data_IF_162118199770
#
_entry.id   IF_162118199770
#
_cell.length_a   1.000
_cell.length_b   1.000
_cell.length_c   1.000
_cell.angle_alpha   90.00
_cell.angle_beta   90.00
_cell.angle_gamma   90.00
#
_symmetry.space_group_name_H-M   'P 1'
#
loop_
_entity.id
_entity.type
_entity.pdbx_description
1 polymer ?
#
# COMPACT_ATOMS: atom_id res chain seq x y z
N UNK A 1 -8.68 9.16 -5.43
CA UNK A 1 -9.25 8.47 -6.16
C UNK A 1 -8.80 7.09 -5.18
N UNK A 2 -9.56 6.39 -4.45
CA UNK A 2 -8.60 5.47 -3.91
C UNK A 2 -9.39 3.90 -4.86
N UNK A 3 -8.44 3.18 -6.06
CA UNK A 3 -8.62 1.98 -6.44
C UNK A 3 -8.83 0.75 -5.01
N UNK A 4 -9.94 0.77 -5.19
CA UNK A 4 -10.31 -0.63 -4.17
C UNK A 4 -10.04 -1.78 -4.73
N UNK A 5 -8.74 -2.52 -5.19
CA UNK A 5 -9.02 -3.85 -5.59
C UNK A 5 -9.35 -4.84 -4.31
N UNK A 6 -10.42 -5.50 -4.75
CA UNK A 6 -11.21 -6.76 -4.24
C UNK A 6 -9.73 -8.14 -4.34
N UNK A 7 -9.36 -8.57 -3.59
CA UNK A 7 -8.29 -9.52 -3.42
C UNK A 7 -8.74 -11.21 -4.15
N UNK A 8 -10.15 -11.10 -3.69
CA UNK A 8 -11.16 -12.25 -4.47
C UNK A 8 -12.43 -12.05 -4.68
N UNK A 9 -13.01 -12.82 -5.32
CA UNK A 9 -14.29 -13.39 -6.30
C UNK A 9 -15.29 -13.40 -4.72
N UNK A 10 -14.89 -13.73 -3.69
CA UNK A 10 -15.43 -13.62 -2.87
C UNK A 10 -15.77 -12.84 -1.61
N UNK A 11 -14.69 -11.99 -1.54
CA UNK A 11 -14.59 -10.77 -0.86
C UNK A 11 -15.98 -9.54 -1.80
N UNK A 12 -16.04 -9.69 -3.38
CA UNK A 12 -16.59 -9.02 -3.77
C UNK A 12 -18.25 -9.01 -3.79
N UNK A 13 -18.12 -10.66 -3.08
CA UNK A 13 -19.57 -11.49 -3.28
C UNK A 13 -20.06 -10.61 -2.07
N UNK A 14 -19.83 -10.43 -0.90
CA UNK A 14 -20.08 -9.33 0.20
C UNK A 14 -20.98 -8.42 -0.36
N UNK A 15 -21.17 -7.44 -1.48
CA UNK A 15 -21.36 -6.62 -2.18
C UNK A 15 -22.33 -7.03 -3.13
N UNK A 16 -23.97 -6.04 -3.02
CA UNK A 16 -25.19 -6.75 -4.45
C UNK A 16 -24.17 -5.24 -4.97
N UNK A 17 -24.56 -5.78 -6.24
CA UNK A 17 -24.08 -5.37 -7.67
C UNK A 17 -25.47 -5.43 -8.51
N UNK A 18 -25.80 -4.06 -8.60
CA UNK A 18 -26.89 -4.14 -9.41
C UNK A 18 -26.64 -3.91 -11.11
N UNK A 19 -25.34 -3.75 -11.26
CA UNK A 19 -24.99 -3.61 -12.78
C UNK A 19 -23.45 -4.15 -13.03
N UNK A 20 -23.58 -4.15 -14.31
CA UNK A 20 -22.40 -5.06 -14.40
C UNK A 20 -20.92 -4.27 -14.45
N UNK A 21 -19.94 -4.94 -14.19
CA UNK A 21 -18.59 -4.54 -14.02
C UNK A 21 -17.92 -4.91 -15.51
N UNK A 22 -17.51 -3.46 -15.49
CA UNK A 22 -16.60 -2.94 -16.95
C UNK A 22 -14.84 -2.78 -16.84
N UNK A 23 -14.30 -2.78 -17.48
CA UNK A 23 -12.60 -2.17 -17.53
C UNK A 23 -12.56 -0.63 -17.21
N UNK A 24 -12.38 -0.47 -16.02
CA UNK A 24 -11.91 1.01 -15.68
C UNK A 24 -13.15 1.90 -15.20
N UNK A 25 -13.91 1.15 -14.55
CA UNK A 25 -14.90 0.91 -14.13
C UNK A 25 -14.99 1.89 -12.48
N UNK A 26 -15.04 3.02 -12.07
CA UNK A 26 -15.06 3.39 -10.59
C UNK A 26 -15.98 2.76 -10.04
N UNK A 27 -16.27 2.10 -8.79
CA UNK A 27 -17.23 2.26 -8.11
C UNK A 27 -17.06 2.57 -6.55
N UNK A 28 -18.08 2.61 -5.62
CA UNK A 28 -18.39 2.76 -4.02
C UNK A 28 -19.06 2.20 -3.51
N UNK A 29 -18.59 1.77 -2.48
CA UNK A 29 -19.28 0.90 -1.74
C UNK A 29 -19.58 1.45 -0.52
N UNK A 30 -20.44 1.10 -0.19
CA UNK A 30 -21.85 1.75 0.97
C UNK A 30 -21.87 1.00 1.95
N UNK A 31 -22.30 1.59 3.35
CA UNK A 31 -22.28 1.02 4.45
C UNK A 31 -23.49 0.23 4.43
N UNK A 32 -24.51 0.59 3.53
CA UNK A 32 -25.71 -0.62 3.00
C UNK A 32 -25.25 -2.09 2.78
N UNK A 33 -23.75 -2.59 2.77
CA UNK A 33 -23.56 -3.29 1.49
C UNK A 33 -24.08 -3.35 0.25
N UNK A 34 -24.35 -2.67 -0.36
CA UNK A 34 -24.25 -2.21 -1.85
C UNK A 34 -22.86 -1.42 -2.13
N UNK A 35 -22.51 -1.82 -3.64
CA UNK A 35 -21.89 -0.94 -4.87
C UNK A 35 -22.46 -0.23 -5.53
N UNK A 36 -22.02 0.59 -6.13
CA UNK A 36 -22.60 1.59 -6.80
C UNK A 36 -21.62 2.62 -8.19
N UNK A 37 -22.05 2.80 -8.93
CA UNK A 37 -20.90 3.40 -10.06
C UNK A 37 -20.46 5.08 -9.50
N UNK A 38 -19.83 5.08 -9.42
CA UNK A 38 -18.90 6.30 -9.08
C UNK A 38 -19.53 7.02 -10.28
N UNK A 39 -20.51 8.48 -9.06
CA UNK A 39 -21.27 9.24 -9.75
C UNK A 39 -23.30 9.08 -9.90
N UNK A 40 -23.44 7.93 -9.37
CA UNK A 40 -24.57 7.79 -9.43
C UNK A 40 -25.14 8.58 -8.08
N UNK A 41 -26.32 9.02 -7.96
CA UNK A 41 -27.00 9.46 -6.60
C UNK A 41 -27.49 8.12 -6.18
N UNK A 42 -26.68 8.22 -4.64
CA UNK A 42 -27.04 6.92 -3.42
C UNK A 42 -28.57 7.42 -3.39
N UNK A 43 -29.97 6.77 -3.58
CA UNK A 43 -31.09 7.15 -3.04
C UNK A 43 -30.81 7.16 -1.48
N UNK A 44 -30.98 8.09 -0.83
CA UNK A 44 -30.89 8.05 0.70
C UNK A 44 -32.27 7.34 1.03
N UNK A 45 -31.78 6.34 1.83
CA UNK A 45 -32.89 5.55 2.41
C UNK A 45 -33.04 5.52 4.23
N UNK A 46 -33.46 6.88 4.25
CA UNK A 46 -33.89 7.62 5.48
C UNK A 46 -35.10 7.99 5.30
N UNK A 47 -35.65 6.51 6.27
CA UNK A 47 -36.60 6.20 7.02
C UNK A 47 -36.62 7.18 8.30
N UNK A 48 -37.57 7.63 9.18
CA UNK A 48 -37.41 8.04 10.16
C UNK A 48 -36.72 7.46 11.63
N UNK A 49 -35.97 7.75 12.22
CA UNK A 49 -36.01 7.26 13.37
C UNK A 49 -36.15 8.58 14.33
N UNK A 50 -36.75 8.59 15.04
CA UNK A 50 -37.44 9.89 15.97
C UNK A 50 -36.30 10.32 16.30
N UNK A 51 -35.96 11.22 16.83
CA UNK A 51 -35.28 12.18 17.66
C UNK A 51 -35.76 12.31 19.29
N UNK A 52 -35.32 11.92 20.51
CA UNK A 52 -35.43 11.95 21.92
C UNK A 52 -34.31 12.58 21.92
N UNK A 53 -34.53 14.17 22.52
CA UNK A 53 -33.71 14.80 23.03
C UNK A 53 -33.85 14.37 24.68
N UNK A 54 -32.76 14.65 24.96
CA UNK A 54 -32.53 14.51 26.32
C UNK A 54 -31.87 15.33 26.85
N UNK A 55 -31.79 16.89 27.46
CA UNK A 55 -30.53 17.78 27.89
C UNK A 55 -30.55 16.82 29.82
N UNK A 56 -29.54 16.88 29.84
CA UNK A 56 -29.34 17.56 31.39
C UNK A 56 -27.88 17.86 31.44
N UNK A 57 -27.30 18.63 32.22
CA UNK A 57 -26.80 19.24 32.33
C UNK A 57 -25.57 18.74 33.93
N UNK A 58 -24.47 18.56 34.35
CA UNK A 58 -24.03 18.24 35.32
C UNK A 58 -22.97 17.84 35.90
N UNK A 59 -21.94 19.33 36.30
CA UNK A 59 -20.87 19.37 37.32
C UNK A 59 -20.42 18.28 38.09
N UNK A 60 -19.24 18.02 38.10
CA UNK A 60 -18.25 17.86 39.15
C UNK A 60 -17.28 16.98 39.24
N UNK A 61 -15.78 17.38 39.55
CA UNK A 61 -14.70 17.07 40.03
C UNK A 61 -14.60 15.63 40.71
N UNK A 62 -13.45 14.83 40.54
CA UNK A 62 -12.09 14.84 41.42
C UNK A 62 -11.73 13.75 40.84
N UNK A 63 -10.33 13.30 41.05
CA UNK A 63 -9.26 12.69 41.69
C UNK A 63 -8.70 11.95 42.86
N UNK A 64 -8.24 11.82 43.70
CA UNK A 64 -7.27 10.67 43.02
C UNK A 64 -7.17 9.18 43.46
N UNK A 65 -6.39 8.31 43.11
CA UNK A 65 -5.37 7.32 43.77
C UNK A 65 -5.52 5.93 44.17
N UNK A 66 -4.38 5.31 43.59
CA UNK A 66 -4.32 3.76 44.19
C UNK A 66 -4.41 2.55 43.42
N UNK A 67 -2.90 1.87 43.54
CA UNK A 67 -2.22 1.03 42.69
C UNK A 67 -2.97 -0.15 43.73
N UNK A 68 -2.82 -1.27 42.63
CA UNK A 68 -2.05 -2.45 43.24
C UNK A 68 -2.38 -3.52 42.10
N UNK A 69 -1.37 -4.43 42.36
CA UNK A 69 -0.20 -5.44 41.79
C UNK A 69 -1.68 -6.80 41.95
N UNK A 70 -1.91 -7.60 40.52
CA UNK A 70 -2.44 -9.19 40.88
C UNK A 70 -2.06 -9.68 39.35
N UNK A 71 -1.40 -10.32 39.53
CA UNK A 71 -0.62 -11.63 38.74
C UNK A 71 -1.57 -12.57 38.80
N UNK A 72 -2.12 -12.93 37.53
CA UNK A 72 -2.74 -14.39 37.27
C UNK A 72 -2.59 -15.11 36.15
N UNK A 73 -1.79 -16.26 36.20
CA UNK A 73 -1.45 -17.15 35.03
C UNK A 73 -2.92 -17.62 34.68
N UNK A 74 -3.77 -17.74 33.63
CA UNK A 74 -4.54 -18.48 33.39
C UNK A 74 -4.48 -19.03 31.40
N UNK A 75 -3.96 -20.47 31.40
CA UNK A 75 -3.80 -21.04 30.23
C UNK A 75 -5.48 -21.71 29.93
N UNK A 76 -5.96 -20.80 28.98
CA UNK A 76 -6.98 -21.32 27.88
C UNK A 76 -6.74 -21.51 26.19
N UNK A 77 -6.42 -22.81 26.15
CA UNK A 77 -6.37 -23.51 25.10
C UNK A 77 -7.70 -23.47 24.46
N UNK A 78 -7.94 -22.64 23.48
CA UNK A 78 -9.33 -22.53 22.33
C UNK A 78 -8.65 -22.88 21.03
N UNK A 79 -8.90 -24.02 20.75
CA UNK A 79 -8.57 -24.31 18.88
C UNK A 79 -10.00 -23.78 18.32
N UNK A 80 -9.94 -22.28 17.77
CA UNK A 80 -11.14 -22.15 16.90
C UNK A 80 -9.84 -21.56 15.96
N UNK A 81 -9.91 -22.24 14.44
CA UNK A 81 -9.42 -22.14 13.39
C UNK A 81 -9.85 -20.80 12.83
N UNK A 82 -9.78 -19.63 13.59
CA UNK A 82 -9.54 -18.61 12.59
C UNK A 82 -7.80 -18.32 11.80
N UNK A 83 -8.04 -18.58 10.53
CA UNK A 83 -6.73 -18.08 9.84
C UNK A 83 -6.43 -16.95 10.31
N UNK A 84 -5.55 -16.76 10.96
CA UNK A 84 -4.97 -15.75 11.17
C UNK A 84 -4.53 -14.58 10.36
N UNK A 85 -4.79 -13.24 10.28
CA UNK A 85 -3.80 -12.32 9.86
C UNK A 85 -2.69 -12.52 10.49
N UNK A 86 -1.78 -12.85 8.96
CA UNK A 86 -0.39 -13.38 9.58
C UNK A 86 -0.16 -11.36 9.54
N UNK A 87 -0.01 -10.73 10.71
CA UNK A 87 1.17 -9.50 10.60
C UNK A 87 2.58 -10.52 10.77
N UNK A 88 3.21 -11.12 10.02
CA UNK A 88 4.44 -11.80 10.03
C UNK A 88 5.59 -10.39 9.70
N UNK A 89 6.44 -10.24 9.71
CA UNK A 89 7.71 -9.53 9.76
C UNK A 89 8.07 -9.70 8.61
N UNK A 90 8.55 -9.49 7.34
CA UNK A 90 9.18 -9.87 5.99
C UNK A 90 10.14 -11.03 6.27
N UNK A 91 9.75 -12.46 6.24
CA UNK A 91 10.25 -13.52 6.48
C UNK A 91 11.22 -13.76 5.47
N UNK A 92 12.20 -12.72 5.16
CA UNK A 92 13.65 -12.91 4.23
C UNK A 92 13.04 -12.52 2.53
N UNK A 93 13.59 -12.58 1.96
CA UNK A 93 13.33 -12.16 0.39
C UNK A 93 12.48 -12.86 -0.35
N UNK A 94 11.80 -12.18 -1.03
CA UNK A 94 10.64 -13.05 -2.19
C UNK A 94 11.38 -13.38 -3.22
N UNK A 95 10.92 -14.78 -3.58
CA UNK A 95 11.22 -15.49 -4.26
C UNK A 95 9.64 -16.26 -5.72
N UNK A 96 10.07 -16.00 -6.93
CA UNK A 96 8.89 -16.73 -7.66
C UNK A 96 9.14 -17.72 -7.48
N UNK A 97 8.15 -19.13 -7.48
CA UNK A 97 8.67 -20.08 -7.79
C UNK A 97 6.93 -20.78 -8.62
N UNK A 98 7.16 -21.18 -9.54
CA UNK A 98 6.19 -21.89 -10.74
C UNK A 98 5.33 -19.92 -11.15
N UNK A 99 3.98 -20.10 -10.53
CA UNK A 99 3.23 -18.73 -10.24
C UNK A 99 2.74 -18.43 -8.80
N UNK A 100 3.58 -18.79 -8.28
CA UNK A 100 3.85 -18.28 -6.91
C UNK A 100 4.49 -17.42 -6.41
N UNK A 101 4.34 -16.47 -5.50
CA UNK A 101 5.21 -15.49 -5.31
C UNK A 101 5.62 -16.37 -3.38
N UNK A 102 6.60 -16.72 -3.24
CA UNK A 102 7.56 -17.22 -2.21
C UNK A 102 8.39 -16.29 -1.37
N UNK A 103 8.20 -17.08 0.35
CA UNK A 103 9.24 -16.48 1.06
C UNK A 103 10.45 -17.51 0.75
N UNK A 104 11.68 -17.26 1.38
CA UNK A 104 12.65 -18.43 1.20
C UNK A 104 12.68 -19.95 1.55
N UNK A 105 11.46 -19.77 2.69
CA UNK A 105 11.44 -21.24 3.15
C UNK A 105 9.97 -21.92 2.27
N UNK A 106 10.01 -20.87 1.06
CA UNK A 106 8.68 -22.07 -0.13
C UNK A 106 7.15 -21.21 0.66
N UNK A 107 6.67 -20.89 1.93
CA UNK A 107 5.69 -20.23 1.88
C UNK A 107 5.07 -19.07 0.99
N UNK A 108 3.88 -19.33 0.48
CA UNK A 108 3.57 -18.59 -0.58
C UNK A 108 3.10 -17.15 0.62
N UNK A 109 3.44 -16.08 0.13
CA UNK A 109 3.46 -15.05 0.15
C UNK A 109 2.48 -13.97 -0.75
N UNK A 110 1.35 -13.46 0.10
CA UNK A 110 0.32 -12.53 -0.56
C UNK A 110 0.71 -11.03 0.02
N UNK A 111 1.12 -10.52 -1.04
CA UNK A 111 1.12 -9.24 -1.06
C UNK A 111 0.02 -8.33 -0.62
N UNK A 112 -0.55 -7.60 0.31
CA UNK A 112 -1.20 -6.32 0.60
C UNK A 112 -0.97 -4.98 1.00
N UNK A 113 -1.65 -3.97 0.53
CA UNK A 113 -0.87 -2.75 0.57
C UNK A 113 -1.54 -1.82 0.03
N UNK A 114 -0.85 -0.52 0.21
CA UNK A 114 -1.04 0.51 -0.56
C UNK A 114 0.16 1.27 -1.15
N UNK A 115 -0.42 2.16 -2.03
CA UNK A 115 0.98 3.24 -2.76
C UNK A 115 0.35 4.50 -1.96
N UNK A 116 1.24 5.12 -2.39
CA UNK A 116 1.43 6.62 -2.17
C UNK A 116 1.29 6.85 -3.24
N UNK A 117 0.25 8.34 -3.11
CA UNK A 117 0.36 9.25 -4.41
C UNK A 117 2.08 9.64 -4.80
N UNK A 118 2.08 10.73 -5.82
CA UNK A 118 3.48 10.82 -6.30
C UNK A 118 4.36 11.56 -4.95
N UNK A 119 5.31 11.27 -4.12
CA UNK A 119 5.99 11.35 -3.53
C UNK A 119 6.51 13.27 -3.31
N UNK A 120 6.94 13.68 -4.69
CA UNK A 120 7.11 15.27 -4.99
C UNK A 120 5.60 16.03 -4.56
N UNK A 121 4.75 15.49 -4.08
CA UNK A 121 3.40 16.45 -4.74
C UNK A 121 3.01 16.21 -2.82
N UNK A 122 3.19 15.23 -2.41
CA UNK A 122 2.19 14.35 -1.25
C UNK A 122 3.47 13.90 -0.04
N UNK A 123 4.27 14.43 0.05
CA UNK A 123 5.54 13.89 0.65
C UNK A 123 5.40 13.14 2.42
N UNK A 124 4.16 13.79 2.67
CA UNK A 124 4.09 13.83 4.46
C UNK A 124 2.88 12.81 4.58
N UNK A 125 2.52 11.53 3.55
CA UNK A 125 2.41 10.51 3.56
C UNK A 125 3.09 9.38 3.62
N UNK A 126 4.68 9.63 3.55
CA UNK A 126 5.32 8.70 3.97
C UNK A 126 5.69 9.00 5.22
N UNK A 127 5.09 8.46 6.15
CA UNK A 127 5.34 8.67 7.43
C UNK A 127 5.49 7.56 8.69
N UNK A 128 5.98 7.54 9.59
CA UNK A 128 6.00 6.07 10.24
C UNK A 128 4.44 5.78 11.02
N UNK A 129 3.66 7.14 11.48
CA UNK A 129 2.34 6.48 11.63
C UNK A 129 1.83 6.26 10.80
N UNK A 130 1.57 6.78 9.51
CA UNK A 130 0.90 6.15 8.54
C UNK A 130 0.62 4.67 8.24
N UNK A 131 2.46 4.18 8.30
CA UNK A 131 2.79 3.06 7.72
C UNK A 131 2.34 2.29 8.94
N UNK A 132 2.50 2.19 10.39
CA UNK A 132 1.96 1.87 11.36
C UNK A 132 0.11 1.17 11.60
N UNK A 133 -0.23 2.45 10.95
CA UNK A 133 -1.80 2.29 11.16
C UNK A 133 -2.29 1.21 9.58
N UNK A 134 -1.29 1.64 8.87
CA UNK A 134 -1.79 0.43 7.33
C UNK A 134 -1.66 -1.01 8.00
N UNK A 135 -0.11 -0.92 8.51
CA UNK A 135 0.14 -2.71 9.22
C UNK A 135 -0.75 -2.74 10.47
N UNK A 136 -1.37 -2.62 11.25
CA UNK A 136 -1.71 -2.52 12.55
C UNK A 136 -3.30 -2.63 12.54
N UNK A 137 -3.68 -1.50 11.56
CA UNK A 137 -5.46 -1.28 11.46
C UNK A 137 -5.91 -2.07 10.38
N UNK A 138 -5.34 -1.96 9.32
CA UNK A 138 -5.56 -2.50 7.91
C UNK A 138 -5.12 -3.63 7.48
N UNK A 139 -3.82 -4.42 7.84
CA UNK A 139 -3.27 -5.64 8.17
C UNK A 139 -2.49 -5.39 6.94
N UNK A 140 -1.81 -4.40 6.43
CA UNK A 140 -1.27 -4.11 4.97
C UNK A 140 0.31 -5.00 5.60
N UNK A 141 0.90 -5.73 4.76
CA UNK A 141 2.42 -6.06 4.38
C UNK A 141 3.34 -5.76 3.40
N UNK A 142 3.22 -4.39 2.91
CA UNK A 142 3.60 -3.55 1.92
C UNK A 142 3.25 -2.60 1.26
N UNK A 143 4.24 -1.52 1.33
CA UNK A 143 3.65 -0.19 1.18
C UNK A 143 4.33 0.25 -0.02
N UNK A 144 3.85 1.13 -1.00
CA UNK A 144 4.61 0.85 -2.44
C UNK A 144 4.74 2.85 -2.46
N UNK A 145 6.13 3.12 -3.05
CA UNK A 145 6.40 4.56 -2.84
C UNK A 145 6.37 4.89 -4.18
N UNK A 146 5.88 5.71 -4.68
CA UNK A 146 5.53 6.36 -6.18
C UNK A 146 6.52 7.96 -6.69
N UNK A 147 7.60 6.87 -6.98
CA UNK A 147 8.50 8.70 -7.29
C UNK A 147 8.52 8.61 -8.62
N UNK A 148 7.52 9.96 -8.82
CA UNK A 148 7.50 9.96 -11.05
C UNK A 148 8.66 10.26 -11.23
N UNK A 149 9.02 10.45 -12.64
CA UNK A 149 10.30 10.79 -13.01
C UNK A 149 9.71 12.51 -14.01
N UNK A 150 8.93 12.18 -14.52
CA UNK A 150 8.84 13.63 -15.85
C UNK A 150 7.57 14.29 -15.17
N UNK A 151 6.91 14.32 -14.36
CA UNK A 151 5.72 14.81 -13.48
C UNK A 151 6.29 16.11 -13.02
N UNK A 152 5.43 17.29 -13.04
CA UNK A 152 5.62 18.48 -12.23
C UNK A 152 6.37 17.85 -10.78
N UNK A 153 7.76 18.46 -10.36
CA UNK A 153 8.57 18.40 -9.77
C UNK A 153 9.14 16.66 -9.25
N UNK A 154 8.90 16.23 -10.60
CA UNK A 154 9.51 15.18 -10.61
C UNK A 154 10.82 14.57 -10.94
N UNK A 155 11.27 13.86 -10.45
CA UNK A 155 12.95 13.52 -10.39
C UNK A 155 13.89 14.16 -11.17
N UNK A 156 13.30 13.99 -12.40
CA UNK A 156 13.98 14.61 -13.88
C UNK A 156 13.09 16.17 -14.22
N UNK A 157 12.45 16.40 -13.84
CA UNK A 157 11.55 17.46 -13.99
C UNK A 157 11.25 18.62 -13.28
N UNK A 158 12.70 19.12 -12.08
CA UNK A 158 12.84 20.21 -11.79
C UNK A 158 12.67 19.59 -10.04
N UNK A 159 11.98 18.62 -9.54
CA UNK A 159 11.82 18.03 -8.35
C UNK A 159 13.83 18.12 -7.35
N UNK A 160 13.80 18.38 -6.33
CA UNK A 160 15.14 18.01 -5.69
C UNK A 160 15.39 16.59 -5.87
N UNK A 161 16.21 15.70 -6.02
CA UNK A 161 16.39 14.75 -5.94
C UNK A 161 17.06 14.46 -4.89
N UNK A 162 17.80 14.99 -3.90
CA UNK A 162 18.13 14.67 -2.88
C UNK A 162 16.89 14.41 -1.73
N UNK A 163 16.15 15.36 -1.96
CA UNK A 163 14.99 15.70 -1.03
C UNK A 163 13.94 14.37 -1.20
N UNK A 164 13.93 13.86 -2.17
CA UNK A 164 12.61 12.73 -3.46
C UNK A 164 13.50 11.47 -2.66
N UNK A 165 15.12 11.27 -2.77
CA UNK A 165 15.75 10.30 -2.29
C UNK A 165 15.48 9.97 -0.32
N UNK A 166 15.47 11.32 -0.46
CA UNK A 166 15.72 11.26 1.44
C UNK A 166 14.44 10.90 1.63
N UNK A 167 13.15 10.74 1.26
CA UNK A 167 11.46 10.59 1.64
C UNK A 167 11.85 9.25 1.18
N UNK A 168 12.43 8.23 0.13
CA UNK A 168 12.31 6.89 -0.47
C UNK A 168 13.05 6.60 1.10
N UNK A 169 14.43 6.98 1.59
CA UNK A 169 15.06 6.67 2.79
C UNK A 169 14.02 6.21 3.80
N UNK A 170 13.38 7.02 3.91
CA UNK A 170 12.46 7.12 5.45
C UNK A 170 11.80 6.06 5.44
N UNK A 171 10.80 5.69 4.16
CA UNK A 171 9.88 4.90 3.76
C UNK A 171 10.43 3.14 3.42
N UNK A 172 11.91 2.93 3.54
CA UNK A 172 12.31 2.16 3.74
C UNK A 172 12.59 2.09 5.12
N UNK A 173 13.18 3.10 5.65
CA UNK A 173 13.82 2.43 6.64
C UNK A 173 12.17 2.18 7.96
N UNK A 174 10.90 2.69 7.88
CA UNK A 174 10.03 2.76 8.42
C UNK A 174 9.37 1.49 8.02
N UNK A 175 9.13 0.93 7.08
CA UNK A 175 8.47 -0.12 6.40
C UNK A 175 9.74 -1.40 7.27
N UNK A 176 10.74 -0.96 6.67
CA UNK A 176 11.93 -2.17 7.84
C UNK A 176 11.89 -2.49 9.14
N UNK A 177 11.44 -1.46 9.83
CA UNK A 177 11.23 -1.40 11.51
C UNK A 177 9.75 -1.69 11.61
N UNK A 178 8.88 -1.41 10.84
CA UNK A 178 7.61 -1.84 11.13
C UNK A 178 7.67 -3.65 10.52
N UNK A 179 8.56 -4.37 9.94
CA UNK A 179 8.81 -5.56 9.67
C UNK A 179 7.47 -5.52 7.95
N UNK A 180 7.25 -4.57 7.29
CA UNK A 180 6.78 -4.79 5.92
C UNK A 180 7.83 -4.63 4.60
N UNK A 181 7.09 -4.82 3.65
CA UNK A 181 8.21 -5.39 2.43
C UNK A 181 7.73 -3.57 1.95
N UNK A 182 8.89 -3.17 1.08
CA UNK A 182 8.23 -1.65 0.46
C UNK A 182 8.83 -1.74 -1.27
N UNK A 183 7.55 -1.43 -2.12
CA UNK A 183 8.26 -0.92 -3.01
C UNK A 183 8.86 0.28 -3.59
N UNK A 184 9.83 0.29 -4.33
CA UNK A 184 10.42 1.72 -4.68
C UNK A 184 10.20 1.72 -6.51
N UNK A 185 9.04 2.57 -6.61
CA UNK A 185 8.51 2.76 -7.83
C UNK A 185 9.42 3.87 -8.48
N UNK A 186 9.93 3.15 -9.56
CA UNK A 186 9.91 4.35 -11.00
C UNK A 186 9.04 4.86 -11.66
N UNK A 187 8.18 5.47 -11.25
CA UNK A 187 6.63 5.97 -11.87
C UNK A 187 6.34 6.54 -12.85
N UNK A 188 6.78 5.53 -14.00
CA UNK A 188 6.28 6.12 -15.03
C UNK A 188 4.83 6.45 -15.60
N UNK A 189 4.64 7.59 -16.48
CA UNK A 189 3.20 7.64 -16.69
C UNK A 189 3.06 8.56 -17.84
N UNK A 190 2.30 7.97 -19.07
CA UNK A 190 1.93 8.36 -20.34
C UNK A 190 3.06 8.39 -21.08
N UNK A 191 4.12 7.92 -21.06
CA UNK A 191 5.29 7.81 -22.03
C UNK A 191 5.86 6.53 -22.36
N UNK A 192 6.73 5.95 -23.19
CA UNK A 192 7.66 5.04 -22.89
C UNK A 192 8.67 4.72 -22.21
N UNK A 193 8.66 3.74 -21.09
CA UNK A 193 9.78 3.78 -20.62
C UNK A 193 11.13 4.22 -20.83
N UNK A 194 11.51 3.45 -22.16
CA UNK A 194 12.78 3.65 -22.81
C UNK A 194 13.12 4.98 -23.44
N UNK A 195 12.28 6.00 -22.98
CA UNK A 195 12.99 7.33 -22.71
C UNK A 195 14.41 8.20 -22.00
N UNK A 196 14.07 7.10 -20.38
CA UNK A 196 14.89 7.53 -19.71
C UNK A 196 15.59 6.15 -19.12
N UNK A 197 15.60 5.34 -20.00
CA UNK A 197 16.50 4.31 -19.58
C UNK A 197 17.94 4.43 -19.01
N UNK A 198 18.95 5.48 -19.03
CA UNK A 198 20.09 5.74 -18.62
C UNK A 198 19.70 6.04 -16.77
N UNK A 199 18.64 6.95 -17.06
CA UNK A 199 18.21 7.86 -15.67
C UNK A 199 18.03 6.53 -14.38
N UNK A 200 17.09 6.05 -15.21
CA UNK A 200 16.51 5.19 -14.53
C UNK A 200 17.57 3.59 -14.41
N UNK A 201 18.81 3.27 -14.98
CA UNK A 201 20.32 2.71 -14.54
C UNK A 201 20.82 3.48 -13.51
N UNK A 202 21.09 4.42 -13.50
CA UNK A 202 21.70 5.42 -12.68
C UNK A 202 20.65 5.22 -11.02
N UNK A 203 19.59 5.30 -10.99
CA UNK A 203 18.93 5.57 -10.08
C UNK A 203 18.59 4.12 -9.34
N UNK A 204 18.75 2.89 -10.16
CA UNK A 204 18.30 1.71 -9.05
C UNK A 204 19.41 0.88 -9.28
N UNK A 205 20.88 1.41 -9.94
CA UNK A 205 22.29 1.05 -9.36
C UNK A 205 22.66 2.00 -7.83
N UNK A 206 22.01 2.74 -7.46
CA UNK A 206 22.26 3.50 -6.41
C UNK A 206 21.54 3.05 -5.10
N UNK A 207 19.92 2.58 -5.73
CA UNK A 207 19.47 2.33 -5.20
C UNK A 207 19.30 0.79 -4.19
N UNK A 208 19.61 -0.16 -5.29
CA UNK A 208 20.24 -1.50 -4.86
C UNK A 208 21.44 -1.65 -4.44
N UNK A 209 22.88 -0.76 -4.25
CA UNK A 209 23.68 -0.86 -3.79
C UNK A 209 23.24 -0.19 -2.30
N UNK A 210 22.72 0.60 -1.89
CA UNK A 210 21.84 1.37 -0.91
C UNK A 210 21.40 -0.07 0.37
N UNK A 211 20.34 -0.86 -0.55
CA UNK A 211 19.81 -1.44 0.03
C UNK A 211 20.18 -2.67 0.19
N UNK A 212 21.02 -2.91 -0.37
CA UNK A 212 21.79 -4.49 -0.63
C UNK A 212 21.53 -4.90 0.52
N UNK A 213 21.47 -4.58 1.40
CA UNK A 213 21.32 -5.58 2.60
C UNK A 213 19.32 -6.19 3.16
N UNK A 214 18.82 -5.35 2.37
CA UNK A 214 17.63 -5.43 2.86
C UNK A 214 16.60 -6.13 2.08
N UNK A 215 16.37 -7.43 2.62
CA UNK A 215 15.40 -8.82 2.27
C UNK A 215 13.69 -7.89 2.23
N UNK A 216 13.15 -7.09 2.33
CA UNK A 216 12.47 -6.35 2.33
C UNK A 216 11.91 -5.40 0.91
N UNK A 217 12.69 -4.86 0.56
CA UNK A 217 13.03 -3.93 -0.63
C UNK A 217 12.67 -4.50 -2.09
N UNK A 218 11.68 -4.07 -2.92
CA UNK A 218 11.38 -4.22 -3.88
C UNK A 218 11.39 -3.60 -4.98
N UNK A 219 12.04 -3.37 -6.22
CA UNK A 219 12.12 -2.44 -7.44
C UNK A 219 10.87 -2.67 -8.31
N UNK A 220 10.00 -1.82 -8.69
CA UNK A 220 8.99 -1.85 -9.57
C UNK A 220 9.90 -0.65 -10.65
N UNK A 221 10.17 -1.63 -11.53
CA UNK A 221 11.20 -0.14 -12.88
C UNK A 221 10.23 0.38 -13.96
N UNK A 222 9.23 0.64 -13.67
CA UNK A 222 7.93 1.23 -14.96
C UNK A 222 6.19 0.87 -14.05
N UNK A 223 5.30 1.95 -14.09
CA UNK A 223 4.43 1.60 -13.31
C UNK A 223 3.22 1.69 -15.18
N UNK A 224 2.66 2.52 -15.74
CA UNK A 224 1.98 2.68 -16.77
C UNK A 224 2.53 3.10 -18.15
N UNK A 225 3.51 2.04 -18.71
CA UNK A 225 4.17 2.54 -20.28
C UNK A 225 2.86 2.92 -21.27
N UNK A 226 2.88 4.30 -21.85
CA UNK A 226 1.76 4.16 -22.87
C UNK A 226 2.69 4.70 -23.90
N UNK A 227 2.23 3.79 -25.22
CA UNK A 227 2.78 4.60 -26.80
C UNK A 227 3.90 3.77 -26.90
N UNK A 228 4.33 2.74 -26.17
CA UNK A 228 5.40 1.93 -26.22
C UNK A 228 4.72 0.35 -26.60
N UNK A 229 5.97 -0.29 -27.60
CA UNK A 229 5.55 -1.44 -28.00
C UNK A 229 6.53 -2.42 -27.09
N UNK A 230 6.53 -3.94 -26.90
CA UNK A 230 6.60 -4.35 -26.12
C UNK A 230 8.08 -5.22 -26.43
N UNK A 231 8.54 -5.45 -28.13
CA UNK A 231 9.94 -5.84 -28.00
C UNK A 231 11.00 -5.02 -28.44
N UNK A 232 10.53 -3.01 -28.71
CA UNK A 232 11.15 -2.16 -29.38
C UNK A 232 11.24 -1.64 -27.37
N UNK A 233 10.68 -1.47 -27.27
CA UNK A 233 10.85 -0.08 -26.24
C UNK A 233 10.88 -0.86 -24.96
N UNK A 234 9.77 -1.84 -24.18
CA UNK A 234 9.07 -1.99 -23.00
C UNK A 234 10.99 -3.37 -22.77
N UNK A 235 11.04 -4.02 -23.40
CA UNK A 235 12.00 -5.53 -22.69
C UNK A 235 13.17 -4.86 -23.17
N UNK A 236 13.83 -4.50 -23.86
CA UNK A 236 14.62 -4.08 -23.73
C UNK A 236 15.20 -2.87 -22.85
N UNK A 237 14.35 -1.78 -22.46
CA UNK A 237 14.49 -0.87 -20.93
C UNK A 237 14.61 -2.04 -19.94
N UNK A 238 13.67 -2.74 -19.93
CA UNK A 238 13.24 -3.51 -18.37
C UNK A 238 14.76 -4.56 -18.00
N UNK A 239 15.24 -5.56 -19.70
CA UNK A 239 16.31 -6.07 -19.57
C UNK A 239 17.69 -5.07 -18.85
N UNK A 240 17.78 -3.80 -19.94
CA UNK A 240 19.02 -3.05 -19.37
C UNK A 240 18.92 -2.29 -17.72
N UNK A 241 17.64 -2.05 -17.25
CA UNK A 241 17.41 -1.92 -16.16
C UNK A 241 17.31 -2.26 -14.90
N UNK A 242 17.20 -4.13 -15.24
CA UNK A 242 17.05 -5.16 -13.97
C UNK A 242 18.81 -5.58 -14.34
N UNK A 243 19.58 -5.29 -15.29
CA UNK A 243 20.62 -5.91 -15.16
C UNK A 243 21.85 -5.04 -14.51
N UNK A 244 21.09 -3.88 -14.11
CA UNK A 244 22.19 -2.81 -12.89
C UNK A 244 21.49 -2.86 -11.39
N UNK A 245 20.60 -3.79 -11.25
CA UNK A 245 20.31 -3.99 -9.99
C UNK A 245 20.52 -5.36 -9.34
#
# INVERSE_FOLDING_TARGET
>A
GFIISFATKEELKKYTLDFKLESGMEIVLADDGKAYKAGEEIADSSEESTVVENTASGDDTAQPGGSDSGNDSGNNSDTGSNAGIVTTVPTGRLQVSGTKLTDESGNIIQLRGVSTHGISWFPDYVNYDAFATLRDDWGANVVRIAMYPEEYNGYLSGGDKAALKQIIDNGVNYATELGMYVIIDWHVLNYAPSRHTQEACDFFAEMASKYSGHDNVIYEICNEPVGADWNSDIKPYAETVIGTI
#
